data_IF_263567517175
#
_entry.id   IF_263567517175
#
_cell.length_a   1.000
_cell.length_b   1.000
_cell.length_c   1.000
_cell.angle_alpha   90.00
_cell.angle_beta   90.00
_cell.angle_gamma   90.00
#
_symmetry.space_group_name_H-M   'P 1'
#
loop_
_entity.id
_entity.type
_entity.pdbx_description
1 polymer ?
#
# COMPACT_ATOMS: atom_id res chain seq x y z
N UNK A 1 93.30 65.47 105.16
CA UNK A 1 94.62 65.92 105.33
C UNK A 1 94.66 66.76 106.63
N UNK A 2 95.40 65.95 107.69
CA UNK A 2 96.11 66.98 109.49
C UNK A 2 96.59 68.24 108.68
N UNK A 3 96.32 69.26 108.78
CA UNK A 3 97.28 70.35 108.82
C UNK A 3 98.33 70.84 110.06
N UNK A 4 99.82 70.45 109.49
CA UNK A 4 100.76 70.72 110.49
C UNK A 4 101.07 72.40 110.56
N UNK A 5 100.90 73.08 111.49
CA UNK A 5 101.45 74.31 111.32
C UNK A 5 102.84 74.65 110.30
N UNK A 6 104.03 74.18 111.15
CA UNK A 6 105.41 74.04 110.47
C UNK A 6 105.88 73.65 109.80
N UNK A 7 104.98 73.45 108.41
CA UNK A 7 105.53 72.68 107.30
C UNK A 7 107.04 72.32 106.67
N UNK A 8 107.54 71.59 107.85
CA UNK A 8 108.94 70.84 107.60
C UNK A 8 108.64 69.29 107.27
N UNK A 9 107.53 68.71 107.51
CA UNK A 9 107.49 67.35 107.08
C UNK A 9 106.03 66.62 107.17
N UNK A 10 105.73 66.41 105.74
CA UNK A 10 104.98 65.48 105.70
C UNK A 10 104.40 64.21 105.86
N UNK A 11 103.45 63.92 106.29
CA UNK A 11 103.16 62.30 106.58
C UNK A 11 102.14 61.71 105.36
N UNK A 12 103.11 60.55 104.55
CA UNK A 12 102.05 59.95 103.76
C UNK A 12 100.83 59.88 103.38
N UNK A 13 100.43 58.91 104.02
CA UNK A 13 99.20 58.59 104.54
C UNK A 13 98.58 58.08 105.82
N UNK A 14 97.29 57.73 106.16
CA UNK A 14 97.01 57.08 107.88
C UNK A 14 97.26 56.32 107.76
N UNK A 15 98.22 55.00 106.72
CA UNK A 15 98.36 53.44 106.58
C UNK A 15 100.05 52.92 106.63
N UNK A 16 100.95 54.32 106.18
CA UNK A 16 101.90 53.38 106.15
C UNK A 16 103.33 54.66 107.26
N UNK A 17 102.78 55.73 107.81
CA UNK A 17 103.39 56.05 108.43
C UNK A 17 104.97 56.70 108.37
N UNK A 18 104.93 57.02 107.02
CA UNK A 18 106.50 56.90 106.59
C UNK A 18 105.95 58.71 106.49
N UNK A 19 107.04 59.00 106.79
CA UNK A 19 107.21 60.13 106.87
C UNK A 19 107.83 60.67 105.46
N UNK A 20 107.52 61.37 104.75
CA UNK A 20 107.45 62.09 102.87
C UNK A 20 108.66 63.06 103.55
N UNK A 21 109.64 62.81 103.10
CA UNK A 21 111.19 63.74 102.76
C UNK A 21 110.43 65.24 102.10
N UNK A 22 110.59 66.67 102.83
CA UNK A 22 110.04 67.73 101.71
C UNK A 22 110.53 67.33 100.67
N UNK A 23 109.82 68.08 99.87
CA UNK A 23 110.09 68.03 98.33
C UNK A 23 111.63 68.69 98.02
N UNK A 24 112.09 68.20 97.46
CA UNK A 24 113.72 68.74 97.31
C UNK A 24 113.88 70.24 96.78
N UNK A 25 114.46 70.89 97.59
CA UNK A 25 114.72 72.53 97.06
C UNK A 25 116.05 72.61 96.64
N UNK A 26 116.46 74.00 95.79
CA UNK A 26 117.78 73.90 95.85
C UNK A 26 118.66 72.80 94.87
N UNK A 27 119.49 72.33 95.10
CA UNK A 27 120.57 71.77 93.69
C UNK A 27 119.93 70.60 93.79
N UNK A 28 118.91 69.81 94.36
CA UNK A 28 118.41 68.40 94.66
C UNK A 28 117.54 68.34 93.71
N UNK A 29 116.79 69.73 93.41
CA UNK A 29 115.62 69.98 92.36
C UNK A 29 116.42 69.79 91.39
N UNK A 30 117.89 70.70 90.97
CA UNK A 30 118.18 70.76 89.71
C UNK A 30 118.74 69.43 88.99
N UNK A 31 119.01 68.49 90.26
CA UNK A 31 119.37 66.96 89.84
C UNK A 31 118.09 66.40 89.05
N UNK A 32 116.87 66.64 89.93
CA UNK A 32 116.35 65.42 89.21
C UNK A 32 115.47 66.28 88.01
N UNK A 33 115.81 67.25 88.24
CA UNK A 33 115.12 68.37 86.79
C UNK A 33 116.23 67.35 85.60
N UNK A 34 117.60 67.40 85.67
CA UNK A 34 118.98 67.26 84.93
C UNK A 34 118.61 65.48 84.21
N UNK A 35 117.80 64.68 85.50
CA UNK A 35 117.49 63.11 85.26
C UNK A 35 116.04 62.87 84.26
N UNK A 36 115.37 64.10 84.36
CA UNK A 36 113.68 64.05 83.83
C UNK A 36 114.54 64.11 82.18
N UNK A 37 113.69 63.20 81.64
CA UNK A 37 113.86 63.03 79.70
C UNK A 37 113.49 64.03 79.15
N UNK A 38 114.45 64.46 78.35
CA UNK A 38 114.57 65.58 78.03
C UNK A 38 113.08 65.93 76.97
N UNK A 39 112.26 65.20 76.45
CA UNK A 39 110.92 65.48 76.01
C UNK A 39 109.64 65.47 77.00
N UNK A 40 110.03 64.93 78.45
CA UNK A 40 109.05 65.45 79.09
C UNK A 40 109.40 66.40 80.09
N UNK A 41 110.77 67.25 79.98
CA UNK A 41 110.88 68.62 80.80
C UNK A 41 110.34 69.44 80.65
N UNK A 42 109.31 70.58 79.56
CA UNK A 42 108.73 70.80 79.03
C UNK A 42 107.23 70.73 79.60
N UNK A 43 106.82 69.99 79.78
CA UNK A 43 105.44 69.75 80.24
C UNK A 43 105.24 69.52 81.71
N UNK A 44 104.00 70.33 81.80
CA UNK A 44 103.38 69.74 83.37
C UNK A 44 102.85 69.04 83.32
N UNK A 45 101.84 68.55 84.28
CA UNK A 45 100.90 67.18 84.53
C UNK A 45 99.45 67.76 83.25
N UNK A 46 99.33 69.03 83.60
CA UNK A 46 98.27 69.40 83.44
C UNK A 46 98.45 69.55 81.55
N UNK A 47 99.52 69.96 80.76
CA UNK A 47 99.51 69.80 79.43
C UNK A 47 99.53 68.46 78.88
N UNK A 48 100.12 67.25 79.55
CA UNK A 48 99.38 65.69 79.56
C UNK A 48 98.07 65.82 79.49
N UNK A 49 97.68 65.94 80.61
CA UNK A 49 96.19 65.78 80.46
C UNK A 49 95.47 66.37 79.57
N UNK A 50 95.90 67.64 79.20
CA UNK A 50 95.28 68.08 78.06
C UNK A 50 95.45 67.57 76.23
N UNK A 51 96.61 67.03 76.32
CA UNK A 51 97.05 66.31 75.19
C UNK A 51 96.27 65.07 75.42
N UNK A 52 96.39 64.02 76.28
CA UNK A 52 95.42 63.01 76.73
C UNK A 52 93.93 63.06 76.46
N UNK A 53 92.95 64.35 76.87
CA UNK A 53 92.18 64.53 76.51
C UNK A 53 91.76 64.91 74.56
N UNK A 54 92.57 65.64 74.22
CA UNK A 54 92.59 66.05 73.05
C UNK A 54 92.95 64.39 72.28
N UNK A 55 94.00 63.68 72.35
CA UNK A 55 94.07 62.27 71.68
C UNK A 55 92.35 61.52 71.66
N UNK A 56 91.89 61.54 73.03
CA UNK A 56 90.17 60.51 73.02
C UNK A 56 89.69 61.50 72.50
N UNK A 57 89.51 62.66 72.73
CA UNK A 57 88.63 63.62 71.33
C UNK A 57 88.63 63.17 69.87
N UNK A 58 89.64 63.49 69.60
CA UNK A 58 90.32 62.88 68.70
C UNK A 58 89.31 61.17 68.07
N UNK A 59 89.84 60.65 69.18
CA UNK A 59 89.51 58.98 68.50
C UNK A 59 88.28 58.99 68.97
N UNK A 60 87.29 59.77 69.43
CA UNK A 60 85.58 59.64 69.68
C UNK A 60 85.26 60.51 68.26
N UNK A 61 85.96 61.35 67.97
CA UNK A 61 85.37 61.61 66.59
C UNK A 61 85.72 60.83 65.33
N UNK A 62 86.96 60.22 65.33
CA UNK A 62 87.10 59.52 64.18
C UNK A 62 86.16 57.86 64.24
N UNK A 63 86.03 57.50 65.94
CA UNK A 63 84.99 56.32 65.83
C UNK A 63 83.77 56.89 65.32
N UNK A 64 82.90 58.17 65.68
CA UNK A 64 82.20 58.68 65.57
C UNK A 64 81.84 58.69 63.67
N UNK A 65 82.89 59.04 63.16
CA UNK A 65 82.40 59.29 61.77
C UNK A 65 82.89 58.22 61.22
N UNK A 66 83.51 57.09 61.55
CA UNK A 66 83.98 55.39 60.75
C UNK A 66 82.00 55.14 61.30
N UNK A 67 81.45 54.95 62.56
CA UNK A 67 80.26 54.97 62.58
C UNK A 67 79.06 55.16 61.82
N UNK A 68 79.37 56.51 61.52
CA UNK A 68 78.42 57.69 61.12
C UNK A 68 78.27 56.65 59.34
N UNK A 69 79.89 56.70 58.63
CA UNK A 69 79.68 55.70 57.06
C UNK A 69 79.48 54.84 57.54
N UNK A 70 79.27 53.87 58.03
CA UNK A 70 79.33 52.02 58.59
C UNK A 70 77.11 52.46 58.59
N UNK A 71 76.83 53.53 59.09
CA UNK A 71 75.63 53.84 59.28
C UNK A 71 74.93 53.57 58.03
N UNK A 72 75.27 54.95 57.28
CA UNK A 72 74.74 55.62 55.82
C UNK A 72 74.97 54.33 54.76
N UNK A 73 76.00 53.44 54.74
CA UNK A 73 76.08 52.17 54.05
C UNK A 73 75.10 51.49 54.15
N UNK A 74 75.17 51.20 55.34
CA UNK A 74 73.99 50.15 55.74
C UNK A 74 72.81 50.33 55.25
N UNK A 75 72.14 52.02 55.69
CA UNK A 75 70.99 52.29 55.99
C UNK A 75 70.70 52.00 53.40
N UNK A 76 71.85 52.88 53.13
CA UNK A 76 71.89 52.30 51.39
C UNK A 76 71.27 50.96 51.06
N UNK A 77 72.28 50.19 51.55
CA UNK A 77 72.32 48.75 51.47
C UNK A 77 70.79 48.30 51.48
N UNK A 78 69.75 48.74 52.77
CA UNK A 78 68.83 48.02 53.40
C UNK A 78 67.56 49.10 52.33
N UNK A 79 67.91 49.77 51.83
CA UNK A 79 67.13 50.65 50.69
C UNK A 79 67.00 49.83 49.45
N UNK A 80 68.06 49.15 48.66
CA UNK A 80 68.46 49.22 48.00
C UNK A 80 67.74 47.64 47.87
N UNK A 81 68.13 46.92 48.95
CA UNK A 81 67.37 45.62 48.92
C UNK A 81 65.37 45.54 49.35
N UNK A 82 65.12 46.54 50.05
CA UNK A 82 63.63 47.28 49.99
C UNK A 82 63.35 47.44 48.27
N UNK A 83 63.71 48.06 47.76
CA UNK A 83 63.16 48.53 46.37
C UNK A 83 63.11 47.92 45.49
N UNK A 84 64.51 46.50 45.50
CA UNK A 84 64.62 45.23 45.09
C UNK A 84 63.22 44.35 45.27
N UNK A 85 63.01 44.47 46.74
CA UNK A 85 62.04 43.44 46.92
C UNK A 85 60.64 44.30 46.97
N UNK A 86 60.48 45.56 46.46
CA UNK A 86 59.25 45.94 45.87
C UNK A 86 58.80 45.43 44.42
N UNK A 87 60.22 46.26 43.89
CA UNK A 87 59.73 45.87 42.31
C UNK A 87 60.05 44.33 41.71
N UNK A 88 60.50 43.47 42.50
CA UNK A 88 60.14 42.05 42.30
C UNK A 88 58.56 41.98 42.82
N UNK A 89 57.75 42.05 44.06
CA UNK A 89 56.86 42.06 43.89
C UNK A 89 55.53 42.85 42.69
N UNK A 90 55.92 44.37 42.44
CA UNK A 90 55.40 44.46 41.42
C UNK A 90 55.65 43.74 39.96
N UNK A 91 56.50 43.12 39.63
CA UNK A 91 56.77 42.78 38.35
C UNK A 91 56.22 41.11 38.73
N UNK A 92 56.05 40.41 39.61
CA UNK A 92 55.38 39.38 40.03
C UNK A 92 53.57 39.39 39.38
N UNK A 93 53.31 40.24 40.18
CA UNK A 93 51.99 41.19 40.34
C UNK A 93 51.85 41.17 38.80
N UNK A 94 52.21 42.07 38.32
CA UNK A 94 52.04 42.30 36.93
C UNK A 94 51.72 41.05 35.73
N UNK A 95 53.13 39.97 36.53
CA UNK A 95 52.94 39.10 35.40
C UNK A 95 51.80 38.19 35.63
N UNK A 96 51.50 38.23 36.78
CA UNK A 96 50.28 37.17 37.25
C UNK A 96 49.03 38.07 36.44
N UNK A 97 48.97 38.95 36.39
CA UNK A 97 47.79 39.80 35.89
C UNK A 97 47.51 39.64 33.92
N UNK A 98 48.80 39.93 33.69
CA UNK A 98 49.37 39.42 32.41
C UNK A 98 48.95 38.02 31.81
N UNK A 99 49.21 36.93 32.79
CA UNK A 99 48.70 35.91 32.41
C UNK A 99 47.72 35.11 32.94
N UNK A 100 46.37 36.09 33.67
CA UNK A 100 44.64 35.67 33.89
C UNK A 100 44.34 36.33 32.80
N UNK A 101 44.59 37.60 32.22
CA UNK A 101 44.37 38.03 30.81
C UNK A 101 44.52 37.23 29.71
N UNK A 102 45.87 36.63 29.09
CA UNK A 102 45.98 35.69 28.48
C UNK A 102 45.04 34.06 28.17
N UNK A 103 44.76 33.51 29.95
CA UNK A 103 43.99 32.64 30.41
C UNK A 103 42.68 32.75 29.96
N UNK A 104 41.79 33.81 30.17
CA UNK A 104 40.34 34.32 30.15
C UNK A 104 40.27 34.91 28.73
N UNK A 105 41.67 35.53 28.14
CA UNK A 105 41.30 35.00 26.89
C UNK A 105 41.05 33.99 25.75
N UNK A 106 42.62 33.13 26.13
CA UNK A 106 42.25 31.94 25.65
C UNK A 106 41.00 30.43 25.85
N UNK A 107 40.75 30.85 26.83
CA UNK A 107 39.33 30.20 27.53
C UNK A 107 37.30 30.62 26.60
N UNK A 108 38.23 32.23 26.49
CA UNK A 108 36.59 32.89 25.68
C UNK A 108 37.28 32.32 24.08
N UNK A 109 38.33 31.94 23.79
CA UNK A 109 38.30 31.56 22.08
C UNK A 109 37.84 30.25 22.02
N UNK A 110 37.94 29.69 23.24
CA UNK A 110 37.95 27.93 23.11
C UNK A 110 36.61 27.44 23.26
N UNK A 111 35.39 28.23 23.88
CA UNK A 111 34.60 28.75 23.99
C UNK A 111 33.57 29.03 22.79
N UNK A 112 33.94 29.62 22.14
CA UNK A 112 33.72 30.11 20.90
C UNK A 112 34.09 29.22 19.51
N UNK A 113 34.74 28.19 20.01
CA UNK A 113 34.96 27.31 18.89
C UNK A 113 34.06 26.39 19.01
N UNK A 114 33.93 25.99 20.53
CA UNK A 114 32.85 25.25 20.73
C UNK A 114 32.09 25.34 20.33
N UNK A 115 31.08 25.85 20.31
CA UNK A 115 30.16 26.67 20.40
C UNK A 115 29.49 26.68 18.62
N UNK A 116 30.66 27.27 17.92
CA UNK A 116 30.92 26.86 16.34
C UNK A 116 30.29 25.51 16.04
N UNK A 117 31.37 24.68 16.53
CA UNK A 117 31.29 23.24 15.80
C UNK A 117 29.96 22.60 16.69
N UNK A 118 29.51 23.17 17.51
CA UNK A 118 28.26 22.64 18.42
C UNK A 118 27.23 23.10 17.42
N UNK A 119 26.91 24.33 16.45
CA UNK A 119 26.51 24.60 16.31
C UNK A 119 26.03 24.02 14.76
N UNK A 120 27.32 23.99 13.65
CA UNK A 120 27.62 22.87 12.58
C UNK A 120 27.31 21.82 12.87
N UNK A 121 27.36 21.18 14.08
CA UNK A 121 27.16 19.63 14.41
C UNK A 121 25.62 19.44 14.91
N UNK A 122 24.62 20.37 15.58
CA UNK A 122 23.71 20.26 15.44
C UNK A 122 22.66 20.92 13.55
N UNK A 123 23.61 21.43 12.93
CA UNK A 123 22.62 22.26 11.64
C UNK A 123 22.76 20.33 10.63
N UNK A 124 24.24 19.96 10.49
CA UNK A 124 24.27 19.04 10.07
C UNK A 124 23.59 17.77 10.46
N UNK A 125 23.19 17.54 11.99
CA UNK A 125 22.68 16.71 12.54
C UNK A 125 20.83 16.46 11.81
N UNK A 126 20.82 18.01 11.65
CA UNK A 126 18.96 18.16 11.20
C UNK A 126 18.68 17.87 9.94
N UNK A 127 20.13 18.59 9.56
CA UNK A 127 19.62 18.21 7.50
C UNK A 127 19.92 16.45 7.71
N UNK A 128 21.04 15.74 8.01
CA UNK A 128 20.77 13.86 8.07
C UNK A 128 19.33 13.40 8.38
N UNK A 129 18.80 13.84 9.82
CA UNK A 129 17.67 13.63 9.86
C UNK A 129 16.36 14.08 8.82
N UNK A 130 15.76 15.60 8.60
CA UNK A 130 15.36 15.64 7.45
C UNK A 130 15.74 14.63 6.36
N UNK A 131 16.52 14.63 5.76
CA UNK A 131 16.89 13.89 4.33
C UNK A 131 16.53 12.26 4.53
N UNK A 132 17.49 11.66 6.02
CA UNK A 132 16.42 10.13 5.97
C UNK A 132 14.89 10.13 6.38
N UNK A 133 14.05 11.33 7.11
CA UNK A 133 13.14 11.43 6.90
C UNK A 133 12.52 11.27 5.71
N UNK A 134 12.87 12.35 4.64
CA UNK A 134 12.50 12.26 3.21
C UNK A 134 12.42 10.85 2.46
N UNK A 135 13.86 10.43 2.56
CA UNK A 135 13.93 8.83 2.06
C UNK A 135 12.57 8.03 2.29
N UNK A 136 12.83 7.90 4.19
CA UNK A 136 11.34 7.05 4.68
C UNK A 136 9.90 7.02 4.04
N UNK A 137 9.63 8.36 3.95
CA UNK A 137 8.50 9.03 3.05
C UNK A 137 8.19 8.65 1.68
N UNK A 138 9.00 8.67 1.32
CA UNK A 138 9.11 8.08 -0.32
C UNK A 138 9.31 6.37 -0.65
N UNK A 139 9.89 6.11 0.63
CA UNK A 139 9.61 4.27 0.06
C UNK A 139 8.49 4.24 1.02
N UNK A 140 8.14 4.88 1.47
CA UNK A 140 6.52 4.45 2.35
C UNK A 140 5.37 4.82 1.30
N UNK A 141 5.65 5.81 0.75
CA UNK A 141 4.69 6.13 -0.69
C UNK A 141 4.92 4.95 -1.57
N UNK A 142 5.89 4.55 -2.19
CA UNK A 142 6.10 3.74 -3.25
C UNK A 142 5.52 2.45 -2.39
N UNK A 143 5.92 2.11 -1.56
CA UNK A 143 5.12 0.63 -1.32
C UNK A 143 3.54 0.62 -1.06
N UNK A 144 2.78 1.94 -0.27
CA UNK A 144 1.62 2.44 -1.00
C UNK A 144 1.46 1.81 -2.14
N UNK A 145 1.94 2.56 -2.67
CA UNK A 145 1.55 2.87 -4.41
C UNK A 145 1.14 1.25 -5.10
N UNK A 146 2.93 0.54 -4.59
CA UNK A 146 2.68 -0.75 -4.73
C UNK A 146 2.42 -1.48 -4.53
N UNK A 147 1.83 -1.35 -3.52
CA UNK A 147 0.11 -2.17 -2.51
C UNK A 147 -1.36 -2.17 -3.48
N UNK A 148 -1.41 -0.63 -3.82
CA UNK A 148 -2.56 -0.27 -4.56
C UNK A 148 -2.90 -0.90 -5.80
N UNK A 149 -1.33 -0.99 -6.71
CA UNK A 149 -1.55 -1.62 -7.65
C UNK A 149 -1.61 -3.37 -7.33
N UNK A 150 -1.16 -3.67 -6.90
CA UNK A 150 -1.27 -5.23 -6.54
C UNK A 150 -2.67 -5.82 -5.99
N UNK A 151 -3.27 -5.10 -5.23
CA UNK A 151 -4.72 -4.86 -4.80
C UNK A 151 -5.70 -4.61 -6.25
N UNK A 152 -5.36 -3.87 -6.53
CA UNK A 152 -6.23 -3.26 -8.48
C UNK A 152 -6.17 -4.66 -9.39
N UNK A 153 -4.84 -4.84 -9.58
CA UNK A 153 -4.35 -6.47 -9.86
C UNK A 153 -5.34 -7.10 -9.82
N UNK A 154 -5.66 -7.30 -8.39
CA UNK A 154 -6.02 -8.68 -7.60
C UNK A 154 -7.48 -8.59 -7.63
N UNK A 155 -8.45 -7.47 -7.74
CA UNK A 155 -9.68 -6.92 -7.92
C UNK A 155 -9.61 -7.19 -9.35
N UNK A 156 -8.95 -6.73 -10.43
CA UNK A 156 -9.51 -6.77 -11.56
C UNK A 156 -9.38 -8.55 -12.09
N UNK A 157 -8.22 -9.22 -12.16
CA UNK A 157 -8.60 -10.58 -11.99
C UNK A 157 -9.66 -11.36 -11.42
N UNK A 158 -10.11 -10.96 -10.21
CA UNK A 158 -11.39 -11.73 -9.56
C UNK A 158 -12.58 -10.87 -10.55
N UNK A 159 -12.42 -10.26 -11.01
CA UNK A 159 -13.37 -9.55 -12.10
C UNK A 159 -13.65 -10.56 -12.97
N UNK A 160 -12.69 -10.11 -13.40
CA UNK A 160 -12.35 -11.17 -14.85
C UNK A 160 -12.88 -12.45 -14.62
N UNK A 161 -12.43 -13.51 -13.85
CA UNK A 161 -13.12 -14.29 -13.25
C UNK A 161 -14.67 -14.66 -12.99
N UNK A 162 -14.87 -13.69 -12.10
CA UNK A 162 -16.57 -13.96 -11.96
C UNK A 162 -17.59 -13.13 -13.35
N UNK A 163 -17.07 -12.22 -13.83
CA UNK A 163 -17.63 -12.62 -15.10
C UNK A 163 -17.81 -13.60 -16.02
N UNK A 164 -16.40 -14.28 -16.57
CA UNK A 164 -16.42 -15.20 -17.04
C UNK A 164 -17.20 -16.37 -16.37
N UNK A 165 -17.39 -16.72 -15.23
CA UNK A 165 -18.16 -17.88 -14.67
C UNK A 165 -19.67 -17.67 -14.82
N UNK A 166 -19.67 -16.21 -14.49
CA UNK A 166 -21.06 -15.76 -14.70
C UNK A 166 -21.65 -15.98 -16.46
N UNK A 167 -20.72 -15.38 -17.50
CA UNK A 167 -21.07 -16.09 -18.57
C UNK A 167 -21.24 -17.71 -19.18
N UNK A 168 -20.33 -18.11 -18.66
CA UNK A 168 -20.97 -19.39 -18.44
C UNK A 168 -21.82 -20.42 -17.75
N UNK A 169 -22.93 -19.64 -17.00
CA UNK A 169 -23.90 -19.58 -16.29
C UNK A 169 -24.93 -19.71 -17.23
N UNK A 170 -24.70 -18.40 -17.38
CA UNK A 170 -25.76 -17.43 -18.38
C UNK A 170 -26.00 -18.99 -19.65
N UNK A 171 -25.08 -18.76 -20.77
CA UNK A 171 -24.73 -19.66 -21.56
C UNK A 171 -25.14 -21.31 -21.62
N UNK A 172 -24.86 -21.64 -20.22
CA UNK A 172 -25.72 -22.84 -19.72
C UNK A 172 -27.45 -22.93 -19.73
N UNK A 173 -27.62 -21.58 -19.02
CA UNK A 173 -28.73 -21.67 -18.71
C UNK A 173 -30.06 -21.39 -20.09
N UNK A 174 -29.28 -20.72 -21.04
CA UNK A 174 -29.34 -20.54 -22.39
C UNK A 174 -29.60 -22.14 -23.15
N UNK A 175 -28.72 -22.66 -22.86
CA UNK A 175 -28.37 -24.11 -23.93
C UNK A 175 -29.41 -24.60 -22.88
N UNK A 176 -30.33 -24.97 -22.06
CA UNK A 176 -30.83 -25.41 -21.00
C UNK A 176 -32.23 -25.42 -21.24
N UNK A 177 -32.44 -24.01 -21.76
CA UNK A 177 -34.10 -23.10 -22.34
C UNK A 177 -34.07 -23.39 -23.77
N UNK A 178 -33.58 -23.52 -24.48
CA UNK A 178 -33.24 -24.01 -26.23
C UNK A 178 -33.79 -25.28 -25.99
N UNK A 179 -32.98 -26.34 -25.11
CA UNK A 179 -33.51 -27.46 -25.27
C UNK A 179 -34.89 -27.61 -24.87
N UNK A 180 -35.50 -26.89 -23.67
CA UNK A 180 -36.97 -27.04 -23.16
C UNK A 180 -37.55 -26.65 -24.28
N UNK A 181 -36.96 -25.61 -25.06
CA UNK A 181 -38.24 -24.94 -25.88
C UNK A 181 -38.02 -25.91 -27.29
N UNK A 182 -36.88 -26.91 -27.59
CA UNK A 182 -37.07 -27.33 -28.67
C UNK A 182 -37.85 -29.03 -28.40
N UNK A 183 -38.11 -29.09 -26.97
CA UNK A 183 -39.06 -30.14 -26.70
C UNK A 183 -40.50 -29.91 -27.00
N UNK A 184 -40.83 -28.95 -26.25
CA UNK A 184 -42.29 -28.26 -26.23
C UNK A 184 -42.65 -28.34 -27.63
N UNK A 185 -42.01 -27.60 -28.44
CA UNK A 185 -41.68 -27.53 -30.22
C UNK A 185 -42.45 -28.78 -30.59
N UNK A 186 -41.95 -29.44 -30.33
CA UNK A 186 -41.32 -31.04 -30.75
C UNK A 186 -42.63 -31.96 -30.35
N UNK A 187 -43.27 -31.57 -29.69
CA UNK A 187 -44.52 -31.85 -28.50
C UNK A 187 -45.58 -31.50 -29.27
N UNK A 188 -45.54 -30.26 -29.35
CA UNK A 188 -46.76 -29.49 -29.82
C UNK A 188 -46.67 -30.17 -31.65
N UNK A 189 -45.71 -30.02 -32.38
CA UNK A 189 -45.65 -30.45 -33.52
C UNK A 189 -46.47 -31.93 -34.12
N UNK A 190 -45.89 -32.82 -32.82
CA UNK A 190 -46.41 -34.09 -32.70
C UNK A 190 -47.91 -34.02 -32.66
N UNK A 191 -48.08 -33.46 -31.84
CA UNK A 191 -49.63 -33.48 -31.29
C UNK A 191 -50.80 -32.63 -32.38
N UNK A 192 -50.53 -31.64 -33.45
CA UNK A 192 -50.67 -31.51 -34.29
C UNK A 192 -50.94 -32.42 -35.63
N UNK A 193 -49.92 -33.20 -35.85
CA UNK A 193 -49.72 -34.13 -36.95
C UNK A 193 -50.71 -35.11 -36.57
N UNK A 194 -51.09 -36.07 -34.93
CA UNK A 194 -51.58 -36.91 -34.96
C UNK A 194 -53.20 -36.41 -34.67
N UNK A 195 -53.66 -34.81 -34.41
CA UNK A 195 -54.91 -34.50 -34.53
C UNK A 195 -55.49 -34.46 -35.94
N UNK A 196 -54.68 -33.69 -36.95
CA UNK A 196 -54.67 -34.07 -38.23
C UNK A 196 -54.88 -35.53 -38.82
N UNK A 197 -54.45 -36.19 -38.32
CA UNK A 197 -54.34 -38.28 -38.97
C UNK A 197 -55.54 -38.64 -38.18
N UNK A 198 -56.15 -38.07 -37.06
CA UNK A 198 -57.32 -38.71 -36.32
C UNK A 198 -58.31 -37.97 -37.13
N UNK A 199 -58.61 -36.99 -37.71
CA UNK A 199 -59.32 -36.10 -38.71
C UNK A 199 -59.57 -37.00 -39.65
N UNK A 200 -58.14 -37.18 -40.29
CA UNK A 200 -58.27 -38.33 -41.68
C UNK A 200 -59.08 -39.01 -41.40
N UNK A 201 -58.40 -39.59 -40.47
CA UNK A 201 -59.25 -40.85 -40.23
C UNK A 201 -60.66 -41.18 -39.94
N UNK A 202 -60.85 -40.47 -39.09
CA UNK A 202 -62.26 -40.49 -38.97
C UNK A 202 -63.41 -39.86 -40.16
N UNK A 203 -62.83 -39.10 -41.06
CA UNK A 203 -63.27 -39.06 -42.06
C UNK A 203 -63.24 -39.78 -43.54
N UNK A 204 -62.36 -40.62 -43.28
CA UNK A 204 -62.10 -42.14 -44.01
C UNK A 204 -63.37 -43.08 -43.45
N UNK A 205 -63.55 -43.19 -42.44
CA UNK A 205 -64.59 -44.35 -41.57
C UNK A 205 -66.10 -43.25 -42.37
N UNK A 206 -66.26 -42.07 -41.91
CA UNK A 206 -67.46 -41.47 -42.48
C UNK A 206 -67.49 -41.99 -44.07
N UNK A 207 -66.59 -41.49 -44.77
CA UNK A 207 -66.58 -41.86 -46.24
C UNK A 207 -67.09 -43.60 -46.97
N UNK A 208 -66.03 -44.40 -45.92
CA UNK A 208 -66.39 -45.60 -46.23
C UNK A 208 -68.29 -46.16 -45.61
N UNK A 209 -68.30 -45.81 -44.48
CA UNK A 209 -69.84 -45.78 -43.97
C UNK A 209 -70.90 -45.60 -45.10
N UNK A 210 -70.96 -43.89 -45.88
CA UNK A 210 -71.82 -43.32 -46.73
C UNK A 210 -71.46 -44.51 -47.82
N UNK A 211 -70.23 -44.94 -48.60
CA UNK A 211 -70.19 -45.94 -49.67
C UNK A 211 -70.61 -47.27 -49.26
N UNK A 212 -70.31 -47.24 -48.90
CA UNK A 212 -71.67 -49.04 -48.29
C UNK A 212 -72.81 -48.69 -48.18
N UNK A 213 -73.36 -47.78 -47.64
CA UNK A 213 -74.93 -47.14 -47.72
C UNK A 213 -75.37 -47.25 -49.18
N UNK A 214 -74.60 -46.41 -49.54
CA UNK A 214 -74.51 -46.32 -51.15
C UNK A 214 -74.55 -47.55 -52.06
N UNK A 215 -73.66 -48.43 -51.85
CA UNK A 215 -73.74 -50.17 -52.43
C UNK A 215 -74.98 -50.79 -51.88
N UNK A 216 -75.14 -50.62 -50.74
CA UNK A 216 -76.84 -51.62 -50.11
C UNK A 216 -77.63 -50.76 -51.05
N UNK A 217 -77.84 -49.69 -51.20
CA UNK A 217 -79.10 -49.29 -52.30
C UNK A 217 -79.20 -49.34 -53.74
N UNK A 218 -77.82 -49.56 -53.83
CA UNK A 218 -77.37 -49.69 -55.49
C UNK A 218 -78.10 -51.65 -55.79
N UNK A 219 -77.49 -52.67 -54.92
CA UNK A 219 -77.72 -54.27 -54.67
C UNK A 219 -79.25 -54.37 -54.75
N UNK A 220 -79.40 -53.21 -53.78
CA UNK A 220 -81.28 -53.55 -53.76
C UNK A 220 -81.90 -53.22 -54.99
N UNK A 221 -81.51 -51.77 -55.39
CA UNK A 221 -82.07 -51.50 -56.81
C UNK A 221 -81.61 -52.75 -58.25
N UNK A 222 -80.42 -53.31 -58.08
CA UNK A 222 -80.31 -54.26 -58.85
C UNK A 222 -81.20 -55.64 -58.52
N UNK A 223 -81.42 -56.00 -57.34
CA UNK A 223 -82.57 -56.78 -57.13
C UNK A 223 -83.57 -56.91 -57.43
N UNK A 224 -84.21 -55.56 -57.28
CA UNK A 224 -86.05 -55.13 -57.75
C UNK A 224 -85.94 -55.09 -59.15
N UNK A 225 -84.35 -54.80 -60.35
CA UNK A 225 -84.52 -54.83 -61.34
C UNK A 225 -84.68 -56.10 -62.05
N UNK A 226 -83.89 -57.23 -61.29
CA UNK A 226 -83.51 -58.72 -61.63
C UNK A 226 -85.32 -59.01 -61.61
N UNK A 227 -85.88 -58.93 -60.16
CA UNK A 227 -87.25 -58.67 -59.91
C UNK A 227 -88.43 -58.67 -61.39
N UNK A 228 -88.47 -57.70 -61.49
CA UNK A 228 -89.08 -57.05 -62.59
C UNK A 228 -88.33 -57.71 -64.21
N UNK A 229 -87.20 -57.84 -64.31
CA UNK A 229 -86.64 -58.68 -65.84
C UNK A 229 -87.40 -60.40 -65.37
N UNK A 230 -87.40 -60.84 -64.38
CA UNK A 230 -88.15 -62.23 -64.53
C UNK A 230 -89.63 -62.09 -64.58
N UNK A 231 -89.96 -60.57 -64.47
CA UNK A 231 -91.72 -61.01 -64.36
C UNK A 231 -91.75 -60.49 -65.61
N UNK A 232 -90.93 -60.07 -66.30
CA UNK A 232 -91.22 -60.04 -67.47
C UNK A 232 -91.22 -60.78 -68.64
N UNK A 233 -90.00 -61.37 -68.14
CA UNK A 233 -89.70 -62.86 -68.72
C UNK A 233 -90.95 -63.73 -68.51
N UNK A 234 -91.68 -64.16 -67.61
CA UNK A 234 -92.85 -64.77 -67.19
C UNK A 234 -93.82 -64.10 -68.10
N UNK A 235 -94.18 -62.96 -68.44
CA UNK A 235 -95.00 -62.40 -69.20
C UNK A 235 -94.87 -62.60 -70.34
N UNK A 236 -93.73 -62.59 -70.85
CA UNK A 236 -93.16 -62.74 -72.40
C UNK A 236 -93.68 -64.18 -72.93
N UNK A 237 -93.46 -65.03 -71.95
CA UNK A 237 -94.21 -66.78 -71.99
C UNK A 237 -95.23 -66.86 -72.37
N UNK A 238 -95.65 -66.44 -71.24
CA UNK A 238 -97.50 -65.91 -71.33
C UNK A 238 -97.89 -65.48 -72.44
N UNK A 239 -97.11 -63.96 -72.93
CA UNK A 239 -97.64 -63.94 -74.57
C UNK A 239 -97.22 -64.91 -75.58
N UNK A 240 -96.42 -65.48 -75.55
CA UNK A 240 -95.85 -66.70 -76.91
C UNK A 240 -97.02 -68.04 -76.31
N UNK A 241 -97.46 -68.34 -75.43
CA UNK A 241 -97.89 -69.34 -75.14
C UNK A 241 -99.09 -68.73 -75.93
N UNK A 242 -100.21 -67.67 -75.66
CA UNK A 242 -101.47 -67.34 -76.12
C UNK A 242 -101.28 -67.25 -77.69
N UNK A 243 -100.26 -66.77 -77.91
CA UNK A 243 -99.58 -66.78 -79.56
C UNK A 243 -99.91 -67.58 -80.16
N UNK A 244 -99.50 -68.64 -79.60
CA UNK A 244 -99.65 -70.35 -80.24
C UNK A 244 -101.06 -70.73 -80.26
N UNK A 245 -101.64 -70.28 -78.95
CA UNK A 245 -103.48 -71.27 -79.05
C UNK A 245 -103.81 -70.07 -80.19
N UNK A 246 -103.57 -69.01 -80.12
CA UNK A 246 -104.27 -68.38 -81.24
C UNK A 246 -103.76 -68.25 -82.33
N UNK A 247 -102.74 -68.66 -83.06
CA UNK A 247 -102.01 -69.63 -84.06
C UNK A 247 -103.09 -70.81 -84.76
N UNK A 248 -102.44 -71.80 -83.35
CA UNK A 248 -103.41 -72.96 -83.75
C UNK A 248 -105.29 -73.20 -83.99
N UNK A 249 -105.78 -72.48 -83.03
CA UNK A 249 -107.03 -71.49 -83.33
C UNK A 249 -107.41 -71.42 -84.77
N UNK A 250 -106.15 -70.19 -85.03
CA UNK A 250 -106.25 -69.94 -86.46
C UNK A 250 -106.20 -71.01 -87.53
N UNK A 251 -105.63 -71.77 -87.44
CA UNK A 251 -105.16 -72.95 -87.98
C UNK A 251 -106.52 -74.29 -88.34
N UNK A 252 -106.93 -73.95 -87.26
CA UNK A 252 -108.30 -75.14 -87.22
C UNK A 252 -109.70 -73.66 -88.11
N UNK A 253 -110.07 -72.86 -87.97
CA UNK A 253 -110.75 -72.12 -88.32
C UNK A 253 -110.35 -72.15 -89.93
N UNK A 254 -109.35 -72.25 -90.03
CA UNK A 254 -108.81 -72.17 -91.52
C UNK A 254 -108.83 -73.36 -92.32
N UNK A 255 -108.58 -74.67 -91.50
CA UNK A 255 -109.07 -75.70 -91.51
C UNK A 255 -110.91 -76.13 -92.12
N UNK A 256 -111.52 -75.39 -91.15
CA UNK A 256 -112.71 -75.85 -90.70
C UNK A 256 -113.12 -74.68 -91.88
N UNK A 257 -112.73 -73.74 -92.87
CA UNK A 257 -113.13 -72.79 -93.90
C UNK A 257 -113.38 -73.57 -95.07
N UNK A 258 -112.08 -73.99 -94.97
CA UNK A 258 -112.10 -74.60 -96.25
C UNK A 258 -112.77 -76.08 -96.58
N UNK A 259 -112.57 -76.71 -95.48
CA UNK A 259 -113.47 -78.14 -95.46
C UNK A 259 -114.74 -77.78 -95.75
N UNK A 260 -115.59 -76.59 -95.50
CA UNK A 260 -117.49 -76.48 -95.20
C UNK A 260 -117.52 -75.41 -96.45
N UNK A 261 -116.87 -74.85 -97.01
CA UNK A 261 -116.54 -73.75 -98.47
C UNK A 261 -115.59 -73.93 -99.51
N UNK A 262 -115.54 -75.20 -100.02
CA UNK A 262 -114.39 -75.83 -101.18
C UNK A 262 -114.36 -74.67 -102.18
N UNK A 263 -115.65 -73.87 -102.86
CA UNK A 263 -115.61 -73.45 -103.32
C UNK A 263 -115.18 -71.91 -103.04
N UNK A 264 -114.58 -71.52 -101.88
CA UNK A 264 -113.68 -70.72 -101.40
C UNK A 264 -112.43 -70.54 -102.08
N UNK A 265 -110.97 -69.80 -102.82
CA UNK A 265 -110.05 -69.80 -103.35
C UNK A 265 -108.91 -69.40 -101.77
N UNK A 266 -108.23 -70.40 -101.79
CA UNK A 266 -107.30 -69.55 -100.53
C UNK A 266 -106.85 -68.29 -100.21
N UNK A 267 -107.19 -68.00 -99.35
CA UNK A 267 -106.72 -65.89 -98.81
C UNK A 267 -108.04 -65.66 -98.24
N UNK A 268 -109.53 -65.99 -99.57
CA UNK A 268 -110.89 -65.16 -99.62
C UNK A 268 -111.30 -65.15 -98.01
N UNK A 269 -111.26 -65.32 -97.43
CA UNK A 269 -111.31 -65.54 -95.32
C UNK A 269 -110.25 -64.72 -94.95
N UNK A 270 -109.49 -64.65 -95.30
CA UNK A 270 -108.23 -63.85 -94.37
C UNK A 270 -108.59 -62.84 -93.64
N UNK A 271 -109.78 -62.16 -93.76
CA UNK A 271 -110.14 -60.74 -93.25
C UNK A 271 -111.12 -61.00 -91.65
N UNK A 272 -111.28 -62.82 -91.73
CA UNK A 272 -111.99 -63.11 -90.59
C UNK A 272 -111.63 -63.26 -89.67
N UNK A 273 -109.66 -63.88 -89.67
CA UNK A 273 -108.68 -63.41 -88.82
C UNK A 273 -107.17 -63.46 -89.58
N UNK A 274 -107.27 -61.51 -89.45
CA UNK A 274 -106.05 -61.57 -89.91
C UNK A 274 -105.08 -61.47 -89.24
N UNK A 275 -103.48 -61.88 -89.65
CA UNK A 275 -102.64 -62.06 -89.22
C UNK A 275 -102.15 -61.08 -88.43
N UNK A 276 -101.36 -60.73 -87.11
CA UNK A 276 -100.40 -59.72 -86.20
C UNK A 276 -99.41 -59.37 -87.15
N UNK A 277 -99.16 -58.01 -87.28
CA UNK A 277 -97.67 -57.84 -87.76
C UNK A 277 -96.94 -58.02 -86.56
N UNK A 278 -95.70 -59.11 -87.42
CA UNK A 278 -94.57 -59.52 -86.17
C UNK A 278 -93.98 -58.29 -85.96
N UNK A 279 -93.59 -58.38 -84.69
CA UNK A 279 -92.42 -57.54 -83.82
C UNK A 279 -91.45 -56.72 -84.73
N UNK A 280 -91.66 -55.15 -84.93
CA UNK A 280 -90.45 -54.69 -85.89
C UNK A 280 -89.11 -54.90 -85.30
N UNK A 281 -88.17 -55.61 -86.52
CA UNK A 281 -86.67 -55.88 -86.01
C UNK A 281 -85.94 -54.85 -85.55
N UNK A 282 -86.56 -53.60 -85.61
CA UNK A 282 -86.01 -52.66 -84.53
C UNK A 282 -86.28 -52.99 -83.03
N UNK A 283 -86.61 -53.32 -82.59
CA UNK A 283 -86.98 -54.00 -81.17
C UNK A 283 -86.51 -55.35 -80.77
N UNK A 284 -85.45 -55.76 -81.60
CA UNK A 284 -84.48 -57.15 -81.03
C UNK A 284 -83.45 -56.34 -80.50
N UNK A 285 -83.51 -56.78 -79.87
CA UNK A 285 -81.55 -56.56 -78.80
C UNK A 285 -81.01 -57.20 -79.54
N UNK A 286 -79.96 -56.93 -79.87
CA UNK A 286 -78.67 -57.91 -80.29
C UNK A 286 -77.97 -58.25 -78.60
N UNK A 287 -78.52 -59.35 -77.81
CA UNK A 287 -77.61 -59.57 -77.07
C UNK A 287 -75.67 -59.70 -77.23
N UNK A 288 -75.66 -58.56 -77.35
CA UNK A 288 -73.55 -58.39 -77.87
C UNK A 288 -73.28 -58.85 -76.22
N UNK A 289 -72.90 -59.79 -75.99
CA UNK A 289 -71.61 -59.84 -74.95
C UNK A 289 -71.28 -58.52 -74.25
N UNK A 290 -71.64 -58.70 -72.95
CA UNK A 290 -70.95 -57.11 -71.87
C UNK A 290 -70.02 -58.97 -71.15
N UNK A 291 -68.84 -58.50 -71.40
CA UNK A 291 -67.55 -59.01 -70.75
C UNK A 291 -67.36 -57.58 -69.83
N UNK A 292 -67.10 -57.04 -68.66
CA UNK A 292 -66.62 -56.21 -67.99
C UNK A 292 -65.80 -56.91 -66.98
N UNK A 293 -64.76 -56.87 -66.89
CA UNK A 293 -63.63 -57.19 -65.87
C UNK A 293 -63.52 -56.28 -65.06
#
# INVERSE_FOLDING_TARGET
MIRNPNYTSFVCCAVCNKIIPPAPFGKTFKRIHEYKPFKTRFYTHKDILDIGADILNKEEQFQEAVLKECIAKAEADVWVQEMAAKSKIEVHQNMEDELQREHLAAEQRMVHRIQRIMMECHREKVQAVEKARAEERQMAQEAIQAQKRKAMEEILNTGITVMKDQSKSVNQMIKEKEHEMNVYYCMAQRQKQEEVQEVLREAEKTHQATLGNVMDKLVNTEGELLSIAKQLGIMTNWKDFLEEELQETREAFQKYINYTFPKLSPGHADFILPERKKTPSSLVIQEKETTLD
#
